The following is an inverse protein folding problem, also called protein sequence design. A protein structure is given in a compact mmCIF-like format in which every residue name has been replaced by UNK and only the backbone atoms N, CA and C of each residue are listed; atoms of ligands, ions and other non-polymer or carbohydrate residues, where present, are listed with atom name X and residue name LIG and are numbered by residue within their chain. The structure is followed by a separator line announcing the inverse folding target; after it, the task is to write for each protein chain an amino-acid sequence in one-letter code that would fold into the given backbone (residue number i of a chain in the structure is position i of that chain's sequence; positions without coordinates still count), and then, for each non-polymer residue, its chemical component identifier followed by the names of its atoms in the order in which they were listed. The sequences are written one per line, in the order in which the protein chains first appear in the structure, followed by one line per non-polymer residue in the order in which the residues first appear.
data_IF_436622428671
#
_entry.id   IF_436622428671
#
_cell.length_a   1.000
_cell.length_b   1.000
_cell.length_c   1.000
_cell.angle_alpha   90.00
_cell.angle_beta   90.00
_cell.angle_gamma   90.00
#
_symmetry.space_group_name_H-M   'P 1'
#
loop_
_entity.id
_entity.type
_entity.pdbx_description
1 polymer ?
#
# COMPACT_ATOMS: atom_id res chain seq x y z
N UNK A 1 26.14 22.92 -20.59
CA UNK A 1 26.93 21.69 -19.88
C UNK A 1 26.78 21.52 -18.64
N UNK A 2 27.04 22.13 -17.49
CA UNK A 2 27.04 21.62 -16.26
C UNK A 2 25.41 21.72 -16.32
N UNK A 3 24.38 22.62 -15.83
CA UNK A 3 23.26 22.91 -16.09
C UNK A 3 22.01 22.20 -16.96
N UNK A 4 22.59 21.44 -17.98
CA UNK A 4 22.13 20.46 -18.79
C UNK A 4 22.16 19.15 -18.60
N UNK A 5 23.26 18.62 -18.05
CA UNK A 5 23.88 17.51 -17.30
C UNK A 5 22.80 17.18 -15.94
N UNK A 6 22.75 18.35 -14.98
CA UNK A 6 21.96 18.62 -13.74
C UNK A 6 20.40 18.11 -14.49
N UNK A 7 20.13 18.98 -15.06
CA UNK A 7 18.31 19.23 -15.56
C UNK A 7 18.56 17.53 -16.13
N UNK A 8 19.04 16.76 -17.07
CA UNK A 8 18.57 15.69 -17.05
C UNK A 8 18.66 14.28 -15.99
N UNK A 9 19.67 14.54 -14.97
CA UNK A 9 19.34 13.88 -13.85
C UNK A 9 18.60 14.01 -13.40
N UNK A 10 17.92 15.71 -12.73
CA UNK A 10 16.97 15.82 -12.34
C UNK A 10 15.49 14.78 -12.91
N UNK A 11 15.45 15.12 -14.37
CA UNK A 11 14.59 14.14 -15.13
C UNK A 11 14.28 12.83 -14.93
N UNK A 12 15.58 12.18 -14.87
CA UNK A 12 15.59 10.85 -14.27
C UNK A 12 15.18 10.66 -13.13
N UNK A 13 15.52 11.28 -12.36
CA UNK A 13 15.17 11.12 -10.81
C UNK A 13 13.37 11.19 -10.51
N UNK A 14 12.99 12.06 -11.63
CA UNK A 14 11.32 12.26 -11.53
C UNK A 14 10.44 11.31 -12.31
N UNK A 15 11.29 10.54 -13.27
CA UNK A 15 10.56 9.49 -13.51
C UNK A 15 10.84 8.30 -13.00
N UNK A 16 11.82 7.90 -11.51
CA UNK A 16 11.81 6.91 -11.30
C UNK A 16 10.99 7.38 -10.29
N UNK A 17 10.84 8.16 -9.61
CA UNK A 17 9.67 8.62 -8.21
C UNK A 17 8.08 8.26 -8.84
N UNK A 18 8.29 8.66 -10.26
CA UNK A 18 6.42 8.75 -11.08
C UNK A 18 6.28 6.94 -11.39
N UNK A 19 7.48 6.08 -11.34
CA UNK A 19 7.74 4.58 -11.53
C UNK A 19 7.32 3.94 -9.91
N UNK A 20 7.89 4.69 -9.05
CA UNK A 20 7.87 3.76 -8.06
C UNK A 20 6.12 4.50 -7.12
N UNK A 21 5.78 5.16 -7.32
CA UNK A 21 4.54 6.18 -7.27
C UNK A 21 3.26 4.63 -8.04
N UNK A 22 3.83 4.69 -9.07
CA UNK A 22 2.79 3.54 -10.11
C UNK A 22 2.67 2.09 -9.20
N UNK A 23 3.79 1.64 -9.12
CA UNK A 23 4.49 0.47 -8.69
C UNK A 23 3.75 -0.06 -7.18
N UNK A 24 3.85 1.23 -6.42
CA UNK A 24 3.04 1.54 -5.16
C UNK A 24 1.45 1.48 -5.12
N UNK A 25 0.97 2.04 -6.26
CA UNK A 25 -0.67 1.78 -6.35
C UNK A 25 -0.93 0.91 -6.64
N UNK A 26 -0.33 0.19 -7.80
CA UNK A 26 -0.52 -1.41 -7.74
C UNK A 26 -0.81 -2.52 -6.58
N UNK A 27 0.42 -2.74 -6.07
CA UNK A 27 0.52 -3.75 -5.03
C UNK A 27 -0.61 -3.14 -3.85
N UNK A 28 -0.91 -1.55 -3.67
CA UNK A 28 -2.03 -1.54 -2.94
C UNK A 28 -3.19 -1.76 -3.55
N UNK A 29 -3.54 -1.58 -4.88
CA UNK A 29 -4.79 -2.48 -5.27
C UNK A 29 -4.85 -3.83 -4.93
N UNK A 30 -4.00 -4.49 -4.91
CA UNK A 30 -3.64 -6.06 -5.37
C UNK A 30 -3.96 -6.67 -3.34
N UNK A 31 -3.13 -5.71 -2.90
CA UNK A 31 -3.43 -5.89 -1.35
C UNK A 31 -5.08 -5.66 -0.81
N UNK A 32 -5.62 -4.55 -0.95
CA UNK A 32 -7.20 -4.40 -0.98
C UNK A 32 -8.08 -5.49 -1.57
N UNK A 33 -7.45 -6.58 -2.90
CA UNK A 33 -8.65 -7.49 -3.19
C UNK A 33 -8.25 -8.36 -2.47
N UNK A 34 -6.91 -9.16 -2.03
CA UNK A 34 -6.65 -10.34 -1.07
C UNK A 34 -7.52 -9.89 -0.11
N UNK A 35 -7.45 -8.50 0.41
CA UNK A 35 -8.18 -8.56 2.32
C UNK A 35 -9.68 -8.60 1.71
N UNK A 36 -9.87 -8.33 0.94
CA UNK A 36 -11.98 -8.51 0.59
C UNK A 36 -11.75 -10.29 0.55
N UNK A 37 -10.67 -10.67 -0.17
CA UNK A 37 -10.81 -12.39 -0.57
C UNK A 37 -10.72 -13.11 0.84
N UNK A 38 -10.02 -12.55 1.30
CA UNK A 38 -9.89 -12.42 2.71
C UNK A 38 -11.11 -12.95 3.84
N UNK A 39 -11.14 -11.67 3.80
CA UNK A 39 -12.80 -11.11 4.56
C UNK A 39 -13.77 -11.99 3.90
N UNK A 40 -13.78 -12.54 3.01
CA UNK A 40 -15.37 -12.89 2.36
C UNK A 40 -14.69 -14.99 3.27
N UNK A 41 -13.33 -15.15 3.09
CA UNK A 41 -13.60 -16.89 3.69
C UNK A 41 -13.91 -16.97 4.79
N UNK A 42 -13.82 -15.80 5.74
CA UNK A 42 -14.34 -15.45 7.21
C UNK A 42 -15.12 -16.48 7.94
N UNK A 43 -16.52 -16.13 6.71
CA UNK A 43 -17.48 -16.90 7.07
C UNK A 43 -17.36 -18.48 6.83
N UNK A 44 -16.12 -19.27 6.40
CA UNK A 44 -15.91 -21.21 6.14
C UNK A 44 -15.88 -21.08 7.75
N UNK A 45 -15.12 -20.55 8.69
CA UNK A 45 -14.99 -20.73 10.20
C UNK A 45 -16.28 -21.31 10.83
N UNK A 46 -17.25 -21.19 10.42
CA UNK A 46 -18.64 -21.09 10.89
C UNK A 46 -19.44 -22.14 10.68
N UNK A 47 -18.86 -22.96 9.53
CA UNK A 47 -18.75 -24.07 8.26
C UNK A 47 -18.48 -25.15 8.96
N UNK A 48 -19.16 -26.68 8.81
CA UNK A 48 -20.32 -26.85 9.05
C UNK A 48 -20.94 -26.09 10.29
N UNK A 49 -22.42 -26.24 10.01
CA UNK A 49 -23.36 -25.71 11.55
C UNK A 49 -23.43 -26.60 12.11
N UNK A 50 -23.06 -26.31 13.79
CA UNK A 50 -22.55 -27.52 14.51
C UNK A 50 -24.44 -27.18 15.48
N UNK A 51 -25.24 -27.91 15.21
CA UNK A 51 -26.23 -27.97 16.39
C UNK A 51 -25.75 -27.96 17.96
N UNK A 52 -25.60 -27.58 18.67
CA UNK A 52 -25.23 -27.74 20.33
C UNK A 52 -26.30 -28.77 21.45
N UNK A 53 -27.46 -29.31 20.26
CA UNK A 53 -28.11 -30.22 21.06
C UNK A 53 -27.74 -31.74 20.58
N UNK A 54 -27.06 -31.40 19.79
CA UNK A 54 -26.73 -33.09 19.11
C UNK A 54 -24.96 -33.04 19.79
N UNK A 55 -24.43 -31.69 19.45
CA UNK A 55 -23.00 -31.87 19.41
C UNK A 55 -22.61 -31.04 20.92
N UNK A 56 -22.24 -31.67 21.56
CA UNK A 56 -21.87 -31.13 23.36
C UNK A 56 -21.15 -31.87 24.28
N UNK A 57 -20.32 -31.53 24.91
CA UNK A 57 -19.65 -31.42 25.78
C UNK A 57 -18.10 -31.22 25.90
N UNK A 58 -17.12 -31.73 26.67
CA UNK A 58 -15.90 -30.78 26.54
C UNK A 58 -15.02 -30.70 25.25
N UNK A 59 -15.47 -31.50 24.42
CA UNK A 59 -14.93 -31.40 22.89
C UNK A 59 -15.27 -30.57 21.97
N UNK A 60 -17.40 -30.48 22.39
CA UNK A 60 -17.72 -29.29 21.89
C UNK A 60 -17.73 -28.22 22.30
N UNK A 61 -16.75 -27.71 23.48
CA UNK A 61 -16.79 -26.30 23.88
C UNK A 61 -15.28 -26.45 23.25
N UNK A 62 -14.54 -27.04 23.21
CA UNK A 62 -13.20 -26.62 23.26
C UNK A 62 -13.02 -26.71 21.74
N UNK A 63 -13.41 -26.94 20.44
CA UNK A 63 -14.15 -26.73 19.07
C UNK A 63 -14.71 -25.45 19.00
N UNK A 64 -15.74 -25.02 19.60
CA UNK A 64 -15.82 -23.30 19.95
C UNK A 64 -14.98 -22.83 20.30
N UNK A 65 -14.18 -22.99 21.17
CA UNK A 65 -12.92 -22.18 21.44
C UNK A 65 -11.52 -21.98 20.39
N UNK A 66 -12.23 -22.83 19.72
CA UNK A 66 -10.92 -23.03 18.84
C UNK A 66 -11.80 -22.03 17.20
N UNK A 67 -12.90 -22.55 17.54
CA UNK A 67 -13.74 -21.22 16.10
C UNK A 67 -13.66 -19.67 16.67
N UNK A 68 -13.80 -19.49 18.17
CA UNK A 68 -13.31 -18.19 18.55
C UNK A 68 -12.63 -17.11 18.50
N UNK A 69 -11.01 -18.55 18.22
CA UNK A 69 -10.11 -18.35 18.11
C UNK A 69 -9.23 -17.66 17.34
N UNK A 70 -9.81 -18.46 16.26
CA UNK A 70 -9.50 -18.54 14.89
C UNK A 70 -10.65 -16.86 14.18
N UNK A 71 -11.18 -16.81 14.33
CA UNK A 71 -12.11 -15.35 14.62
C UNK A 71 -11.33 -14.25 14.71
N UNK A 72 -10.87 -14.68 15.79
CA UNK A 72 -10.43 -13.62 16.28
C UNK A 72 -8.89 -12.99 15.74
N UNK A 73 -8.26 -14.15 15.33
CA UNK A 73 -7.22 -13.99 14.61
C UNK A 73 -7.81 -13.51 12.96
N UNK A 74 -8.57 -14.00 12.63
CA UNK A 74 -9.14 -13.03 10.97
C UNK A 74 -9.56 -12.04 11.43
N UNK A 75 -10.01 -11.58 12.01
CA UNK A 75 -10.04 -9.77 13.01
C UNK A 75 -8.96 -9.24 13.09
N UNK A 76 -8.03 -9.68 13.66
CA UNK A 76 -6.92 -9.21 13.72
C UNK A 76 -5.89 -8.71 12.44
N UNK A 77 -5.88 -9.85 12.05
CA UNK A 77 -4.85 -9.70 10.51
C UNK A 77 -5.32 -8.81 9.50
N UNK A 78 -7.33 -8.75 9.61
CA UNK A 78 -7.67 -7.66 8.31
C UNK A 78 -7.97 -6.53 9.32
N UNK A 79 -8.05 -6.12 10.44
CA UNK A 79 -8.53 -4.71 11.19
C UNK A 79 -7.13 -4.30 11.15
N UNK A 80 -6.02 -4.89 11.99
CA UNK A 80 -4.79 -4.13 12.50
C UNK A 80 -3.66 -4.34 11.45
N UNK A 81 -3.28 -5.61 11.02
CA UNK A 81 -2.14 -5.52 10.79
C UNK A 81 -1.85 -5.48 8.91
N UNK A 82 -3.50 -6.21 8.02
CA UNK A 82 -3.49 -5.48 6.95
C UNK A 82 -3.75 -3.87 6.78
N UNK A 83 -4.35 -3.38 7.55
CA UNK A 83 -4.53 -2.13 7.46
C UNK A 83 -3.30 -1.01 8.05
N UNK A 84 -2.52 -1.21 9.08
CA UNK A 84 -1.89 -0.93 9.19
C UNK A 84 -0.26 -1.04 7.82
N UNK A 85 -0.41 -2.01 7.03
CA UNK A 85 0.33 -2.34 5.64
C UNK A 85 -0.17 -1.18 4.85
N UNK A 86 -1.50 -0.79 4.83
CA UNK A 86 -2.28 0.07 3.52
C UNK A 86 -1.67 1.42 4.22
N UNK A 87 -2.35 1.81 5.05
CA UNK A 87 -1.86 3.12 5.29
C UNK A 87 -0.29 3.27 5.31
N UNK A 88 0.74 2.50 5.52
CA UNK A 88 2.31 2.44 5.46
C UNK A 88 2.25 3.15 3.99
N UNK A 89 2.10 2.20 2.80
CA UNK A 89 2.21 2.24 1.93
C UNK A 89 1.43 3.51 1.03
N UNK A 90 -0.11 4.07 1.60
CA UNK A 90 -0.40 5.36 1.56
C UNK A 90 0.53 6.63 1.33
N UNK A 91 1.32 6.48 2.91
CA UNK A 91 2.06 7.33 3.41
C UNK A 91 3.25 7.41 2.79
N UNK A 92 3.91 6.48 2.14
CA UNK A 92 5.25 6.73 1.11
C UNK A 92 4.59 6.85 -0.46
N UNK A 93 3.57 6.63 -0.81
CA UNK A 93 2.79 7.15 -1.96
C UNK A 93 2.71 8.97 -1.76
N UNK A 94 2.40 9.38 -0.85
CA UNK A 94 2.34 10.58 -0.53
C UNK A 94 3.47 11.17 -0.03
N UNK A 95 4.03 10.90 0.60
CA UNK A 95 5.56 11.42 0.79
C UNK A 95 6.42 11.52 -0.92
N UNK A 96 6.46 10.27 -1.71
CA UNK A 96 6.98 10.50 -3.02
C UNK A 96 6.29 11.27 -4.19
N UNK A 97 5.00 11.68 -3.74
CA UNK A 97 4.17 12.92 -4.63
C UNK A 97 4.64 13.97 -3.68
N UNK A 98 4.91 14.26 -3.03
CA UNK A 98 5.45 15.81 -2.24
C UNK A 98 6.79 15.41 -3.18
N UNK A 99 7.76 14.79 -3.43
CA UNK A 99 9.05 14.70 -3.81
C UNK A 99 8.97 15.33 -5.38
N UNK A 100 7.90 14.29 -5.96
CA UNK A 100 7.57 14.62 -7.46
C UNK A 100 7.35 16.13 -7.87
N UNK A 101 6.73 16.64 -6.62
CA UNK A 101 5.82 18.14 -6.36
C UNK A 101 7.47 18.85 -6.42
N UNK A 102 8.14 18.65 -5.57
CA UNK A 102 9.10 19.50 -5.67
C UNK A 102 10.82 19.58 -6.76
N UNK A 103 10.67 18.32 -7.06
CA UNK A 103 11.55 17.83 -8.21
C UNK A 103 10.97 18.54 -9.45
N UNK A 104 9.43 18.85 -9.54
CA UNK A 104 9.19 19.64 -11.06
C UNK A 104 9.00 20.95 -10.90
N UNK A 105 9.43 21.54 -9.71
CA UNK A 105 9.65 23.01 -9.04
C UNK A 105 11.09 23.50 -9.72
N UNK A 106 11.96 22.26 -9.46
CA UNK A 106 13.50 22.22 -9.90
C UNK A 106 13.80 22.19 -11.31
N UNK A 107 13.27 21.45 -11.59
CA UNK A 107 13.26 21.52 -13.36
C UNK A 107 12.84 22.73 -13.87
N UNK A 108 11.91 23.21 -13.31
CA UNK A 108 11.35 24.56 -14.03
C UNK A 108 12.09 25.59 -13.67
N UNK A 109 12.86 25.83 -12.28
CA UNK A 109 14.26 26.44 -12.30
C UNK A 109 15.46 26.54 -13.12
N UNK A 110 15.52 25.18 -13.26
CA UNK A 110 16.93 24.81 -14.17
C UNK A 110 16.68 25.40 -15.50
N UNK A 111 15.51 25.18 -16.20
CA UNK A 111 15.20 25.40 -17.11
C UNK A 111 15.43 26.94 -18.00
N UNK A 112 14.61 27.76 -16.37
CA UNK A 112 14.89 29.07 -16.81
C UNK A 112 16.25 29.34 -16.96
N UNK A 113 16.61 28.93 -15.87
CA UNK A 113 18.34 29.47 -15.54
C UNK A 113 19.15 29.11 -17.02
N UNK A 114 19.08 28.23 -17.63
CA UNK A 114 19.69 27.51 -18.93
C UNK A 114 19.32 28.55 -19.95
N UNK A 115 17.51 28.59 -20.06
CA UNK A 115 17.19 29.85 -21.10
C UNK A 115 18.13 31.14 -20.61
N UNK A 116 18.35 31.72 -19.42
CA UNK A 116 18.99 32.68 -19.07
C UNK A 116 20.30 32.77 -19.76
N UNK A 117 21.41 31.62 -19.33
CA UNK A 117 22.58 31.69 -20.08
C UNK A 117 22.66 31.77 -21.85
N UNK A 118 21.66 31.11 -22.22
CA UNK A 118 21.61 31.20 -23.86
C UNK A 118 21.22 32.38 -24.07
N UNK A 119 20.27 33.28 -23.58
CA UNK A 119 20.49 34.40 -24.36
C UNK A 119 21.56 35.74 -23.90
N UNK A 120 22.38 35.00 -23.19
CA UNK A 120 23.69 36.04 -23.24
C UNK A 120 24.96 35.70 -23.40
N UNK A 121 24.46 34.95 -24.43
CA UNK A 121 25.83 34.43 -25.29
C UNK A 121 25.09 34.55 -26.33
#
# INVERSE_FOLDING_TARGET
MHSEMLLHSVKADLHEKQEQIHQLKRVLHEIRQIKHEFSEAQHLIHRPHLNREAWRGTHAERFEDIREGMNKAYQQIKSDQVNGIIESIEGKIHALEGDVYSIRRQITRIEHEIEKEKHKK
#
